data_IF_509360516209
#
_entry.id   IF_509360516209
#
_cell.length_a   1.000
_cell.length_b   1.000
_cell.length_c   1.000
_cell.angle_alpha   90.00
_cell.angle_beta   90.00
_cell.angle_gamma   90.00
#
_symmetry.space_group_name_H-M   'P 1'
#
loop_
_entity.id
_entity.type
_entity.pdbx_description
1 polymer ?
#
# COMPACT_ATOMS: atom_id res chain seq x y z
N UNK A 1 11.61 -15.15 -7.77
CA UNK A 1 12.45 -13.93 -7.06
C UNK A 1 10.84 -13.20 -6.54
N UNK A 2 10.63 -13.01 -4.91
CA UNK A 2 10.08 -12.25 -4.07
C UNK A 2 10.35 -10.50 -3.57
N UNK A 3 9.20 -9.79 -4.34
CA UNK A 3 9.71 -8.60 -4.01
C UNK A 3 8.51 -7.70 -2.85
N UNK A 4 8.87 -7.52 -2.02
CA UNK A 4 8.28 -6.73 -0.53
C UNK A 4 8.31 -5.48 -0.66
N UNK A 5 7.20 -4.71 -0.88
CA UNK A 5 7.49 -2.79 -1.01
C UNK A 5 6.55 -2.36 0.58
N UNK A 6 7.60 -2.31 1.50
CA UNK A 6 7.17 -1.22 2.61
C UNK A 6 6.75 0.35 2.49
N UNK A 7 5.77 0.41 2.95
CA UNK A 7 5.26 1.93 2.94
C UNK A 7 4.80 2.28 4.41
N UNK A 8 6.29 2.79 4.96
CA UNK A 8 5.31 3.91 6.11
C UNK A 8 4.81 4.81 5.86
N UNK A 9 3.55 5.17 6.59
CA UNK A 9 2.48 5.67 6.20
C UNK A 9 2.05 6.58 7.41
N UNK A 10 1.84 8.19 7.45
CA UNK A 10 1.14 8.78 8.54
C UNK A 10 0.30 10.18 7.75
N UNK A 11 -1.03 9.89 7.90
CA UNK A 11 -2.00 10.91 7.69
C UNK A 11 -1.89 11.11 5.58
N UNK A 12 -2.10 10.10 4.97
CA UNK A 12 -1.84 10.18 3.37
C UNK A 12 -2.91 9.41 3.23
N UNK A 13 -4.48 9.85 3.65
CA UNK A 13 -5.87 9.08 3.64
C UNK A 13 -5.89 9.65 1.78
N UNK A 14 -5.35 11.03 1.49
CA UNK A 14 -5.79 11.47 -0.03
C UNK A 14 -4.49 10.70 -0.66
N UNK A 15 -3.90 10.30 -0.63
CA UNK A 15 -2.44 9.54 -1.47
C UNK A 15 -2.33 8.13 -1.32
N UNK A 16 -2.31 7.68 -0.47
CA UNK A 16 -2.39 6.00 0.08
C UNK A 16 -2.49 5.11 -1.15
N UNK A 17 -4.04 5.27 -1.43
CA UNK A 17 -4.54 4.28 -2.14
C UNK A 17 -3.59 4.40 -3.82
N UNK A 18 -3.27 5.67 -4.43
CA UNK A 18 -3.07 5.73 -5.80
C UNK A 18 -1.28 5.60 -5.81
N UNK A 19 -0.83 5.49 -4.74
CA UNK A 19 0.49 5.07 -4.58
C UNK A 19 0.33 3.65 -4.49
N UNK A 20 -0.13 3.02 -3.57
CA UNK A 20 -0.05 1.27 -3.55
C UNK A 20 -0.98 0.95 -5.23
N UNK A 21 -1.27 1.25 -6.10
CA UNK A 21 -1.84 1.21 -7.17
C UNK A 21 -0.94 1.54 -8.30
N UNK A 22 0.19 2.02 -8.13
CA UNK A 22 1.58 2.44 -9.47
C UNK A 22 2.36 1.72 -8.87
N UNK A 23 2.35 0.52 -7.75
CA UNK A 23 3.64 -0.25 -7.82
C UNK A 23 3.24 -1.46 -8.82
N UNK A 24 3.95 -1.97 -9.85
CA UNK A 24 4.11 -2.56 -10.88
C UNK A 24 3.80 -4.05 -10.28
N UNK A 25 2.93 -4.83 -10.10
CA UNK A 25 3.13 -6.62 -9.85
C UNK A 25 3.39 -7.19 -11.31
N UNK A 26 3.71 -7.12 -12.17
CA UNK A 26 4.36 -7.44 -13.44
C UNK A 26 5.88 -7.41 -13.24
N UNK A 27 6.76 -7.03 -12.07
CA UNK A 27 8.03 -6.81 -12.18
C UNK A 27 9.19 -7.98 -11.28
N UNK A 28 8.19 -9.23 -11.12
CA UNK A 28 9.12 -10.19 -10.85
C UNK A 28 7.86 -11.22 -10.18
N UNK A 29 8.59 -12.45 -9.58
CA UNK A 29 7.50 -13.57 -9.71
C UNK A 29 6.42 -13.24 -8.87
N UNK A 30 6.91 -12.15 -7.43
CA UNK A 30 5.57 -12.03 -6.50
C UNK A 30 5.72 -10.42 -5.97
N UNK A 31 4.66 -9.92 -5.81
CA UNK A 31 5.32 -8.40 -5.26
C UNK A 31 3.82 -8.42 -4.17
N UNK A 32 4.68 -8.05 -3.24
CA UNK A 32 3.94 -7.92 -1.88
C UNK A 32 3.86 -6.24 -1.38
N UNK A 33 3.15 -5.80 -0.72
CA UNK A 33 2.37 -4.31 -0.11
C UNK A 33 2.58 -4.52 1.26
N UNK A 34 3.30 -4.00 2.02
CA UNK A 34 3.67 -4.06 3.42
C UNK A 34 3.18 -2.12 3.91
N UNK A 35 1.73 -1.60 4.01
CA UNK A 35 1.41 -0.52 4.54
C UNK A 35 1.79 -0.74 6.38
N UNK A 36 2.96 0.14 6.47
CA UNK A 36 3.48 0.29 8.05
C UNK A 36 2.57 1.35 8.76
N UNK A 37 1.31 1.54 9.52
CA UNK A 37 0.68 2.75 9.90
C UNK A 37 1.28 3.58 10.90
N UNK A 38 2.22 4.66 11.15
CA UNK A 38 3.07 5.41 11.70
C UNK A 38 1.84 6.16 12.81
N UNK A 39 0.77 5.47 13.17
CA UNK A 39 0.15 6.30 14.44
C UNK A 39 -1.21 7.31 13.09
N UNK A 40 -1.23 7.29 12.23
CA UNK A 40 -2.13 7.97 11.19
C UNK A 40 -3.81 8.21 12.19
N UNK A 41 -4.51 9.38 12.30
CA UNK A 41 -5.49 9.68 12.92
C UNK A 41 -6.84 10.20 12.29
N UNK A 42 -6.49 9.75 10.72
CA UNK A 42 -7.31 9.73 9.41
C UNK A 42 -7.62 8.24 8.63
N UNK A 43 -8.32 8.83 7.63
CA UNK A 43 -8.70 7.18 6.83
C UNK A 43 -7.59 6.55 6.18
N UNK A 44 -6.55 6.99 6.24
CA UNK A 44 -5.08 6.21 5.76
C UNK A 44 -4.95 4.72 5.80
N UNK A 45 -5.73 4.09 6.91
CA UNK A 45 -5.40 2.63 7.18
C UNK A 45 -6.84 2.01 6.18
N UNK A 46 -8.04 2.59 5.86
CA UNK A 46 -9.25 2.47 4.95
C UNK A 46 -8.73 2.21 3.54
N UNK A 47 -8.42 3.52 3.37
CA UNK A 47 -8.04 3.85 1.85
C UNK A 47 -6.48 2.97 1.33
N UNK A 48 -5.76 2.22 2.44
CA UNK A 48 -4.57 1.41 2.34
C UNK A 48 -5.09 0.22 2.01
N UNK A 49 -6.33 -0.31 2.61
CA UNK A 49 -7.02 -1.11 2.43
C UNK A 49 -7.57 -1.89 1.35
N UNK A 50 -8.49 -0.45 0.72
CA UNK A 50 -9.26 -0.96 0.04
C UNK A 50 -8.73 0.06 -1.32
N UNK A 51 -7.46 0.20 -1.72
CA UNK A 51 -6.02 0.03 -2.90
C UNK A 51 -5.94 -1.68 -3.41
N UNK A 52 -6.16 -2.85 -2.65
CA UNK A 52 -5.75 -4.24 -3.09
C UNK A 52 -6.83 -4.47 -2.84
N UNK A 53 -6.99 -4.78 -4.54
CA UNK A 53 -7.82 -5.84 -5.19
C UNK A 53 -7.72 -6.98 -4.59
N UNK A 54 -8.81 -7.44 -3.30
CA UNK A 54 -8.39 -8.11 -3.11
C UNK A 54 -8.98 -9.83 -4.10
N UNK A 55 -8.37 -10.94 -4.48
CA UNK A 55 -8.89 -11.90 -4.52
C UNK A 55 -8.95 -12.53 -3.47
#
# INVERSE_FOLDING_TARGET
MKLVVMIPAYNEEDTIASVIKKIPRNCCDEVEVLVINDGSTDNTVEEAKGAEQIE
#
